data_IF_220662998073
#
_entry.id   IF_220662998073
#
_cell.length_a   1.000
_cell.length_b   1.000
_cell.length_c   1.000
_cell.angle_alpha   90.00
_cell.angle_beta   90.00
_cell.angle_gamma   90.00
#
_symmetry.space_group_name_H-M   'P 1'
#
loop_
_entity.id
_entity.type
_entity.pdbx_description
1 polymer ?
#
# COMPACT_ATOMS: atom_id res chain seq x y z
N UNK A 1 22.83 1.81 -26.77
CA UNK A 1 21.80 0.70 -26.16
C UNK A 1 20.05 1.47 -26.00
N UNK A 2 19.25 0.54 -26.73
CA UNK A 2 17.89 1.36 -26.27
C UNK A 2 17.14 0.81 -25.24
N UNK A 3 17.29 1.48 -24.34
CA UNK A 3 16.13 0.77 -22.64
C UNK A 3 15.12 0.46 -23.18
N UNK A 4 14.11 1.10 -23.81
CA UNK A 4 12.55 0.80 -23.89
C UNK A 4 12.47 -0.75 -24.27
N UNK A 5 13.62 -0.47 -25.31
CA UNK A 5 13.58 -2.15 -26.14
C UNK A 5 13.95 -3.02 -25.19
N UNK A 6 14.95 -3.35 -24.29
CA UNK A 6 15.49 -4.15 -23.40
C UNK A 6 14.33 -3.64 -22.40
N UNK A 7 13.41 -2.79 -21.67
CA UNK A 7 12.55 -3.66 -20.58
C UNK A 7 11.48 -4.09 -21.61
N UNK A 8 10.88 -3.73 -22.36
CA UNK A 8 9.72 -4.83 -22.89
C UNK A 8 10.28 -6.15 -23.42
N UNK A 9 11.78 -6.22 -23.51
CA UNK A 9 11.80 -7.71 -23.85
C UNK A 9 11.94 -8.66 -22.49
N UNK A 10 12.12 -8.05 -21.47
CA UNK A 10 12.52 -8.35 -20.07
C UNK A 10 10.88 -9.24 -19.91
N UNK A 11 9.63 -8.46 -20.86
CA UNK A 11 7.97 -8.73 -20.50
C UNK A 11 7.88 -10.42 -20.79
N UNK A 12 7.78 -11.17 -20.04
CA UNK A 12 7.24 -12.33 -20.10
C UNK A 12 6.08 -12.53 -21.78
N UNK A 13 5.92 -13.51 -22.44
CA UNK A 13 5.19 -13.45 -23.75
C UNK A 13 3.82 -13.25 -23.43
N UNK A 14 2.60 -13.75 -22.52
CA UNK A 14 1.62 -13.38 -22.11
C UNK A 14 1.63 -11.88 -21.51
N UNK A 15 2.46 -11.04 -21.32
CA UNK A 15 2.38 -9.85 -20.40
C UNK A 15 2.78 -8.64 -22.00
N UNK A 16 3.40 -9.26 -22.74
CA UNK A 16 3.80 -8.52 -23.85
C UNK A 16 2.43 -8.43 -25.04
N UNK A 17 1.67 -9.48 -24.93
CA UNK A 17 0.43 -9.50 -25.63
C UNK A 17 -0.72 -8.88 -24.89
N UNK A 18 -0.71 -8.16 -23.87
CA UNK A 18 -1.86 -7.96 -22.50
C UNK A 18 -1.14 -6.89 -22.81
N UNK A 19 -0.03 -5.86 -22.77
CA UNK A 19 0.32 -5.04 -22.87
C UNK A 19 -0.25 -4.52 -23.95
N UNK A 20 -0.32 -4.56 -24.89
CA UNK A 20 -0.65 -4.63 -26.77
C UNK A 20 -2.15 -4.42 -26.80
N UNK A 21 -2.86 -5.06 -25.90
CA UNK A 21 -4.32 -4.84 -25.86
C UNK A 21 -4.70 -3.59 -25.09
N UNK A 22 -3.91 -3.48 -23.71
CA UNK A 22 -3.59 -2.35 -22.91
C UNK A 22 -3.78 -0.99 -23.61
N UNK A 23 -2.48 -0.80 -24.42
CA UNK A 23 -2.61 0.38 -25.27
C UNK A 23 -3.67 0.22 -27.05
N UNK A 24 -4.18 -0.67 -27.18
CA UNK A 24 -5.20 -0.66 -27.87
C UNK A 24 -6.95 -0.35 -27.63
N UNK A 25 -6.88 -0.56 -25.80
CA UNK A 25 -8.44 0.01 -25.44
C UNK A 25 -8.11 1.54 -24.95
N UNK A 26 -6.73 2.17 -24.95
CA UNK A 26 -6.72 3.67 -24.66
C UNK A 26 -7.46 4.43 -25.72
N UNK A 27 -8.56 5.41 -25.24
CA UNK A 27 -9.52 5.73 -26.32
C UNK A 27 -8.84 7.36 -26.75
N UNK A 28 -8.38 7.28 -27.61
CA UNK A 28 -7.65 7.86 -29.09
C UNK A 28 -8.17 7.36 -30.36
N UNK A 29 -8.60 8.27 -31.15
CA UNK A 29 -8.89 7.52 -32.54
C UNK A 29 -7.88 6.58 -33.63
N UNK A 30 -8.31 6.74 -34.24
CA UNK A 30 -7.86 5.46 -35.05
C UNK A 30 -6.81 5.87 -36.18
N UNK A 31 -6.75 6.98 -36.28
CA UNK A 31 -5.81 7.53 -37.48
C UNK A 31 -3.97 7.59 -36.92
N UNK A 32 -3.42 5.71 -37.63
CA UNK A 32 -2.26 5.64 -37.15
C UNK A 32 -1.69 5.06 -35.36
N UNK A 33 -1.87 3.82 -35.27
CA UNK A 33 -1.70 3.58 -33.77
C UNK A 33 -0.27 3.25 -33.83
N UNK A 34 0.51 4.26 -34.57
CA UNK A 34 2.29 3.80 -34.21
C UNK A 34 2.99 3.68 -33.44
N UNK A 35 2.18 4.02 -32.15
CA UNK A 35 2.83 3.20 -31.09
C UNK A 35 2.65 2.04 -30.68
N UNK A 36 1.52 1.24 -31.33
CA UNK A 36 1.91 -0.50 -31.26
C UNK A 36 3.15 -0.55 -32.60
N UNK A 37 2.50 -0.14 -33.45
CA UNK A 37 3.80 -0.58 -34.67
C UNK A 37 5.40 -0.40 -34.41
N UNK A 38 5.45 0.96 -33.29
CA UNK A 38 6.64 0.89 -32.60
C UNK A 38 7.23 -0.24 -30.93
N UNK A 39 5.83 -1.13 -31.02
CA UNK A 39 6.13 -1.85 -29.52
C UNK A 39 6.46 -2.89 -30.46
N UNK A 40 5.69 -2.95 -31.72
CA UNK A 40 6.23 -4.89 -32.50
C UNK A 40 7.69 -4.56 -33.07
N UNK A 41 7.48 -3.69 -33.61
CA UNK A 41 9.61 -3.04 -34.06
C UNK A 41 10.56 -3.39 -32.42
N UNK A 42 10.33 -2.92 -31.69
CA UNK A 42 10.91 -3.07 -30.67
C UNK A 42 11.19 -4.49 -29.93
N UNK A 43 10.01 -5.20 -29.68
CA UNK A 43 10.04 -6.61 -29.23
C UNK A 43 10.54 -7.49 -30.64
N UNK A 44 10.65 -6.57 -31.64
CA UNK A 44 11.26 -7.96 -33.18
C UNK A 44 12.65 -8.16 -32.51
N UNK A 45 12.67 -9.59 -33.08
CA UNK A 45 14.33 -9.80 -32.53
C UNK A 45 15.42 -9.30 -33.69
N UNK A 46 15.38 -8.51 -34.56
CA UNK A 46 15.91 -7.88 -35.09
C UNK A 46 16.43 -6.63 -34.48
N UNK A 47 17.69 -6.22 -33.95
CA UNK A 47 17.90 -5.16 -33.56
C UNK A 47 17.66 -3.65 -35.12
N UNK A 48 17.09 -2.82 -34.59
CA UNK A 48 16.77 -1.71 -35.38
C UNK A 48 17.54 -0.50 -34.60
N UNK A 49 18.26 0.61 -35.47
CA UNK A 49 18.65 1.70 -35.41
C UNK A 49 17.78 2.65 -34.93
N UNK A 50 18.05 3.72 -34.52
CA UNK A 50 16.54 5.06 -34.17
C UNK A 50 15.82 5.03 -35.90
N UNK A 51 17.44 5.82 -36.99
CA UNK A 51 17.27 5.71 -37.93
C UNK A 51 16.34 4.73 -38.92
N UNK A 52 16.42 3.78 -38.66
CA UNK A 52 15.91 2.29 -39.83
C UNK A 52 14.22 2.54 -38.71
N UNK A 53 13.93 2.74 -37.59
CA UNK A 53 13.20 2.85 -36.73
C UNK A 53 12.29 4.14 -37.54
N UNK A 54 12.77 5.39 -37.05
CA UNK A 54 12.41 6.40 -37.95
C UNK A 54 11.82 6.39 -39.33
N UNK A 55 12.62 5.58 -40.19
CA UNK A 55 12.24 4.96 -41.60
C UNK A 55 11.23 4.23 -41.41
N UNK A 56 11.16 3.39 -40.69
CA UNK A 56 10.19 2.13 -40.61
C UNK A 56 8.53 2.93 -40.16
N UNK A 57 8.34 3.55 -39.35
CA UNK A 57 7.67 4.39 -38.89
C UNK A 57 6.74 5.02 -39.77
N UNK A 58 7.64 6.48 -40.56
CA UNK A 58 7.38 7.71 -41.33
C UNK A 58 8.38 7.31 -42.54
N UNK A 59 8.07 6.43 -43.11
CA UNK A 59 8.48 6.21 -44.95
C UNK A 59 8.60 7.59 -45.80
N UNK A 60 7.56 7.99 -45.49
CA UNK A 60 6.75 9.04 -47.09
C UNK A 60 8.41 10.65 -46.03
N UNK A 61 8.03 10.86 -44.74
CA UNK A 61 8.59 12.17 -44.19
C UNK A 61 9.05 11.37 -42.68
N UNK A 62 10.46 11.16 -42.67
CA UNK A 62 11.08 10.90 -41.56
C UNK A 62 11.24 12.04 -40.31
N UNK A 63 10.70 11.61 -39.40
CA UNK A 63 10.13 12.23 -38.21
C UNK A 63 10.68 12.08 -36.84
N UNK A 64 12.28 12.65 -37.05
CA UNK A 64 12.49 12.03 -35.01
C UNK A 64 11.49 12.75 -34.22
N UNK A 65 11.31 14.19 -34.38
CA UNK A 65 10.32 14.36 -33.32
C UNK A 65 9.16 13.75 -32.66
N UNK A 66 8.58 13.44 -33.71
CA UNK A 66 7.21 12.31 -33.45
C UNK A 66 7.84 10.89 -33.03
N UNK A 67 8.56 10.00 -33.42
CA UNK A 67 9.16 9.19 -32.78
C UNK A 67 9.69 9.09 -31.14
N UNK A 68 10.23 10.20 -31.06
CA UNK A 68 10.94 10.47 -29.61
C UNK A 68 9.67 10.79 -28.67
N UNK A 69 8.64 11.18 -29.27
CA UNK A 69 7.00 11.69 -28.81
C UNK A 69 6.39 10.44 -28.72
N UNK A 70 6.62 9.28 -29.71
CA UNK A 70 5.92 8.04 -29.50
C UNK A 70 6.36 7.07 -28.80
N UNK A 71 7.78 7.15 -28.33
CA UNK A 71 9.02 6.87 -27.18
C UNK A 71 8.32 6.91 -25.81
N UNK A 72 7.99 8.31 -25.43
CA UNK A 72 7.57 8.47 -24.21
C UNK A 72 6.05 8.27 -23.97
N UNK A 73 5.41 8.15 -24.87
CA UNK A 73 3.95 7.76 -24.75
C UNK A 73 4.23 5.99 -24.34
N UNK A 74 4.70 5.52 -24.88
CA UNK A 74 5.21 4.07 -24.96
C UNK A 74 5.63 3.64 -23.61
N UNK A 75 6.29 4.03 -23.34
CA UNK A 75 7.39 4.41 -21.87
C UNK A 75 5.57 4.31 -20.72
N UNK A 76 5.45 5.75 -20.80
CA UNK A 76 4.17 5.85 -19.96
C UNK A 76 2.58 5.11 -20.06
N UNK A 77 2.43 4.22 -21.16
CA UNK A 77 1.65 2.93 -21.49
C UNK A 77 2.41 1.89 -21.05
N UNK A 78 3.65 1.40 -21.33
CA UNK A 78 4.26 0.27 -20.27
C UNK A 78 4.17 0.76 -18.59
N UNK A 79 4.56 1.89 -17.90
CA UNK A 79 4.29 2.10 -16.41
C UNK A 79 2.99 1.76 -16.04
N UNK A 80 2.21 2.48 -16.67
CA UNK A 80 0.30 2.26 -16.45
C UNK A 80 0.08 0.52 -16.73
N UNK A 81 0.41 0.37 -17.64
CA UNK A 81 0.16 -1.26 -17.76
C UNK A 81 0.62 -2.01 -16.38
N UNK A 82 2.09 -2.22 -16.46
CA UNK A 82 2.84 -2.63 -14.78
C UNK A 82 2.11 -2.51 -13.57
N UNK A 83 1.73 -0.86 -13.22
CA UNK A 83 0.87 -0.90 -12.25
C UNK A 83 -0.23 -1.42 -12.26
N UNK A 84 -1.13 -1.23 -13.29
CA UNK A 84 -2.12 -2.11 -13.20
C UNK A 84 -2.26 -3.62 -13.16
N UNK A 85 -1.20 -4.52 -13.07
CA UNK A 85 -0.54 -5.86 -13.40
C UNK A 85 -0.49 -5.88 -11.91
N UNK A 86 0.13 -4.99 -11.80
CA UNK A 86 0.69 -5.16 -9.94
C UNK A 86 -0.39 -5.39 -9.45
N UNK A 87 -1.56 -4.09 -8.95
CA UNK A 87 -3.23 -3.62 -8.55
C UNK A 87 -3.77 -5.12 -8.93
N UNK A 88 -4.24 -6.00 -10.07
CA UNK A 88 -4.25 -6.44 -10.70
C UNK A 88 -4.38 -7.96 -9.07
N UNK A 89 -3.40 -8.28 -8.91
CA UNK A 89 -2.45 -9.24 -8.54
C UNK A 89 -2.53 -8.98 -6.81
N UNK A 90 -2.34 -7.57 -6.23
CA UNK A 90 -2.61 -7.32 -4.61
C UNK A 90 -3.03 -5.56 -5.06
N UNK A 91 -4.33 -5.45 -4.74
CA UNK A 91 -4.83 -4.04 -4.73
C UNK A 91 -4.10 -3.35 -3.02
N UNK A 92 -3.23 -3.52 -2.59
CA UNK A 92 -2.84 -2.85 -1.66
C UNK A 92 -1.88 -1.17 -1.78
N UNK A 93 -1.65 -0.53 -0.69
CA UNK A 93 -1.05 0.30 -0.54
C UNK A 93 0.82 -0.30 -0.24
N UNK A 94 1.33 -1.53 0.10
CA UNK A 94 2.38 -1.80 0.15
C UNK A 94 2.83 -2.24 -1.52
N UNK A 95 1.99 -3.03 -2.17
CA UNK A 95 1.84 -3.59 -3.45
C UNK A 95 2.56 -2.40 -4.07
N UNK A 96 1.58 -1.10 -4.19
CA UNK A 96 2.10 0.35 -5.12
C UNK A 96 3.87 0.48 -4.39
N UNK A 97 3.84 0.98 -3.26
CA UNK A 97 5.02 1.46 -2.79
C UNK A 97 6.07 0.14 -3.11
N UNK A 98 5.94 -0.80 -2.81
CA UNK A 98 7.09 -2.08 -3.58
C UNK A 98 7.60 -1.87 -5.21
N UNK A 99 6.34 -1.08 -5.64
CA UNK A 99 6.32 -1.14 -7.36
C UNK A 99 7.38 0.19 -8.06
N UNK A 100 7.15 1.03 -7.07
CA UNK A 100 7.56 2.27 -6.93
C UNK A 100 9.01 1.95 -6.46
N UNK A 101 9.36 1.09 -5.78
CA UNK A 101 10.77 0.76 -5.40
C UNK A 101 11.25 -0.14 -6.29
N UNK A 102 11.23 -0.92 -7.14
CA UNK A 102 11.69 -1.87 -7.96
C UNK A 102 12.05 -1.07 -9.30
N UNK A 103 10.63 -0.09 -9.70
CA UNK A 103 10.89 0.67 -10.39
C UNK A 103 12.07 2.11 -10.51
N UNK A 104 12.36 2.23 -9.15
CA UNK A 104 13.36 3.54 -9.25
C UNK A 104 14.70 2.52 -8.70
N UNK A 105 14.80 1.22 -8.69
CA UNK A 105 16.35 0.28 -8.49
C UNK A 105 16.69 0.50 -9.80
N UNK A 106 15.85 -0.10 -10.66
CA UNK A 106 15.72 -0.11 -12.27
C UNK A 106 16.27 1.43 -12.65
N UNK A 107 16.35 2.22 -12.26
CA UNK A 107 15.88 3.62 -12.99
C UNK A 107 17.75 4.03 -12.59
N UNK A 108 18.13 3.61 -11.10
CA UNK A 108 19.47 4.06 -11.11
C UNK A 108 20.48 3.19 -11.48
N UNK A 109 20.19 2.09 -11.72
CA UNK A 109 21.04 1.20 -12.45
C UNK A 109 21.32 1.85 -14.15
N UNK A 110 20.22 2.04 -14.33
CA UNK A 110 20.28 3.04 -16.05
C UNK A 110 20.49 4.21 -16.23
N UNK A 111 21.55 4.85 -15.03
CA UNK A 111 21.93 5.97 -14.85
C UNK A 111 20.72 7.33 -14.85
N UNK A 112 19.61 7.18 -14.44
CA UNK A 112 18.44 8.24 -14.40
C UNK A 112 17.81 8.35 -13.16
N UNK A 113 19.19 9.10 -12.82
CA UNK A 113 19.10 9.28 -11.12
C UNK A 113 18.12 10.21 -10.73
N UNK A 114 17.53 11.18 -11.59
CA UNK A 114 17.04 12.49 -11.11
C UNK A 114 15.26 11.66 -11.03
N UNK A 115 14.77 10.82 -11.81
CA UNK A 115 13.29 10.17 -11.67
C UNK A 115 13.43 9.49 -10.94
N UNK A 116 14.20 8.41 -10.49
CA UNK A 116 14.77 7.34 -9.48
C UNK A 116 13.83 7.71 -8.25
N UNK A 117 14.34 9.33 -7.98
CA UNK A 117 14.74 9.76 -6.47
C UNK A 117 13.23 10.81 -6.55
N UNK A 118 12.50 11.31 -7.96
CA UNK A 118 11.11 11.17 -7.91
C UNK A 118 10.15 10.33 -7.84
N UNK A 119 10.35 9.18 -7.87
CA UNK A 119 9.54 7.52 -7.53
C UNK A 119 9.94 7.54 -5.83
N UNK A 120 11.00 7.64 -5.57
CA UNK A 120 11.02 7.13 -4.37
C UNK A 120 10.44 8.06 -2.91
N UNK A 121 10.64 9.60 -3.21
CA UNK A 121 10.06 10.56 -3.07
C UNK A 121 8.33 9.92 -3.08
N UNK A 122 7.13 9.87 -3.60
CA UNK A 122 6.52 9.06 -4.15
C UNK A 122 6.04 7.85 -3.40
N UNK A 123 7.20 7.23 -3.40
CA UNK A 123 6.78 5.78 -2.57
C UNK A 123 6.90 6.04 -1.35
N UNK A 124 7.90 6.84 -0.67
CA UNK A 124 7.43 7.46 0.77
C UNK A 124 6.39 7.84 1.24
N UNK A 125 6.01 9.38 0.49
CA UNK A 125 4.88 9.81 0.59
C UNK A 125 3.80 8.32 1.03
N UNK A 126 3.52 7.86 -0.22
CA UNK A 126 2.66 6.61 -0.26
C UNK A 126 2.86 5.78 0.69
N UNK A 127 3.73 5.43 1.13
CA UNK A 127 3.93 4.43 2.41
C UNK A 127 3.71 4.96 3.87
N UNK A 128 3.98 6.26 3.66
CA UNK A 128 3.62 7.01 4.84
C UNK A 128 2.04 7.48 5.33
N UNK A 129 1.77 7.59 4.43
CA UNK A 129 0.03 7.89 3.88
C UNK A 129 -0.94 7.19 4.65
N UNK A 130 0.09 5.54 4.04
CA UNK A 130 -1.14 4.09 4.60
C UNK A 130 -0.26 2.97 5.37
N UNK A 131 0.47 3.85 6.31
CA UNK A 131 1.20 3.33 7.70
C UNK A 131 1.74 1.55 7.27
N UNK A 132 2.33 1.95 5.90
CA UNK A 132 2.92 0.63 5.15
C UNK A 132 4.62 0.56 6.06
N UNK A 133 5.04 0.61 7.21
CA UNK A 133 6.27 0.89 7.89
C UNK A 133 7.21 0.02 6.95
N UNK A 134 7.05 -1.18 7.42
CA UNK A 134 7.88 -2.49 6.46
C UNK A 134 8.68 -1.46 4.77
N UNK A 135 7.56 -1.67 3.85
CA UNK A 135 7.71 -1.42 2.60
C UNK A 135 8.45 0.38 2.64
N UNK A 136 8.56 0.88 3.48
CA UNK A 136 9.21 2.07 3.83
C UNK A 136 10.62 2.08 4.54
N UNK A 137 10.44 0.88 5.24
CA UNK A 137 12.11 0.75 5.49
C UNK A 137 13.16 0.61 4.18
N UNK A 138 12.73 -0.37 3.31
CA UNK A 138 12.83 -0.64 1.80
C UNK A 138 13.35 0.67 1.34
N UNK A 139 12.41 1.60 0.96
CA UNK A 139 12.59 2.86 0.49
C UNK A 139 13.71 3.52 0.94
N UNK A 140 13.59 3.39 2.75
CA UNK A 140 14.69 4.18 3.29
C UNK A 140 15.96 4.59 2.99
N UNK A 141 16.15 2.48 2.94
CA UNK A 141 17.97 1.65 2.83
C UNK A 141 18.15 2.39 1.23
N UNK A 142 17.38 2.10 -0.18
CA UNK A 142 17.54 2.71 -1.15
C UNK A 142 17.88 4.03 -1.17
N UNK A 143 17.28 4.77 -0.74
CA UNK A 143 17.24 6.65 -0.66
C UNK A 143 19.08 6.73 -0.01
N UNK A 144 19.29 6.40 1.43
CA UNK A 144 20.94 5.98 1.98
C UNK A 144 21.72 5.38 0.82
N UNK A 145 21.16 5.27 0.03
CA UNK A 145 22.28 3.98 -0.52
C UNK A 145 22.81 5.38 -2.07
N UNK A 146 21.74 5.87 -2.22
CA UNK A 146 22.04 6.94 -3.22
C UNK A 146 21.91 8.33 -2.79
N UNK A 147 22.11 8.36 -1.85
CA UNK A 147 21.96 9.67 -1.00
C UNK A 147 23.36 11.07 -1.74
N UNK A 148 24.65 10.32 -2.15
CA UNK A 148 25.22 10.97 -3.33
C UNK A 148 25.02 11.29 -4.35
N UNK A 149 23.29 11.04 -4.88
CA UNK A 149 23.17 12.15 -5.83
C UNK A 149 22.66 13.32 -5.75
N UNK A 150 23.09 14.14 -6.65
CA UNK A 150 22.96 15.48 -7.06
C UNK A 150 21.04 15.87 -7.01
N UNK A 151 20.48 14.66 -6.98
CA UNK A 151 18.83 15.06 -6.78
C UNK A 151 18.40 14.03 -5.80
N UNK A 152 19.28 13.84 -4.51
CA UNK A 152 18.90 13.50 -3.58
C UNK A 152 18.41 14.42 -2.15
N UNK A 153 18.12 14.46 -1.05
CA UNK A 153 17.54 14.79 0.19
C UNK A 153 18.73 14.86 0.97
N UNK A 154 18.88 15.34 1.44
CA UNK A 154 20.25 15.61 2.67
C UNK A 154 20.19 14.06 3.49
N UNK A 155 21.63 13.52 3.40
CA UNK A 155 21.60 12.17 3.99
C UNK A 155 20.51 12.21 5.66
N UNK A 156 21.59 13.16 6.21
CA UNK A 156 20.75 13.40 7.68
C UNK A 156 19.53 13.23 7.76
N UNK A 157 18.42 14.07 7.33
CA UNK A 157 17.46 14.06 7.03
C UNK A 157 16.58 12.61 6.76
N UNK A 158 17.42 12.00 5.72
CA UNK A 158 17.19 10.42 5.57
C UNK A 158 17.06 9.63 6.71
N UNK A 159 17.89 9.82 7.23
CA UNK A 159 18.52 8.85 8.59
C UNK A 159 17.61 8.98 9.50
N UNK A 160 17.33 10.34 9.61
CA UNK A 160 16.25 10.68 10.83
C UNK A 160 14.86 9.95 10.47
N UNK A 161 14.33 10.26 9.18
CA UNK A 161 13.07 9.73 8.57
C UNK A 161 12.99 8.34 8.92
N UNK A 162 14.35 7.72 8.69
CA UNK A 162 14.53 6.08 8.41
C UNK A 162 14.11 5.72 10.44
N UNK A 163 14.90 6.56 10.84
CA UNK A 163 15.00 5.98 12.27
C UNK A 163 13.31 5.96 13.20
N UNK A 164 12.79 6.92 12.71
CA UNK A 164 11.41 7.27 12.98
C UNK A 164 10.44 6.06 12.45
N UNK A 165 10.94 5.53 11.71
CA UNK A 165 9.59 4.68 10.72
C UNK A 165 10.12 3.48 11.34
N UNK A 166 11.58 2.91 11.94
CA UNK A 166 11.57 2.19 12.32
C UNK A 166 11.09 1.60 13.81
N UNK A 167 11.21 2.90 14.34
CA UNK A 167 10.42 2.25 15.85
C UNK A 167 8.83 2.04 15.92
N UNK A 168 8.17 2.64 14.42
CA UNK A 168 7.04 2.51 13.78
C UNK A 168 6.65 0.74 13.47
N UNK A 169 7.81 1.04 12.92
CA UNK A 169 7.79 -0.58 12.36
C UNK A 169 7.71 -1.83 12.68
N UNK A 170 8.69 -1.42 14.33
CA UNK A 170 8.86 -2.54 15.19
C UNK A 170 7.53 -2.66 16.43
N UNK A 171 6.96 -1.31 16.31
CA UNK A 171 5.66 -1.04 16.85
C UNK A 171 4.48 -2.21 16.22
N UNK A 172 4.79 -1.89 15.06
CA UNK A 172 3.10 -2.77 13.92
C UNK A 172 3.77 -4.27 13.89
N UNK A 173 5.12 -4.98 13.99
CA UNK A 173 5.38 -5.74 14.17
C UNK A 173 4.85 -6.74 15.19
N UNK A 174 5.28 -5.90 16.69
CA UNK A 174 5.09 -6.66 18.25
C UNK A 174 3.37 -6.60 18.04
N UNK A 175 3.39 -5.80 17.82
CA UNK A 175 1.36 -6.02 17.48
C UNK A 175 0.77 -6.84 17.04
N UNK A 176 1.41 -7.44 15.36
CA UNK A 176 1.14 -8.59 14.91
C UNK A 176 1.05 -9.23 15.70
N UNK A 177 2.25 -9.73 16.41
CA UNK A 177 2.97 -11.06 16.69
C UNK A 177 1.83 -11.24 18.41
N UNK A 178 1.78 -10.16 18.68
CA UNK A 178 1.06 -10.14 19.87
C UNK A 178 -0.89 -10.51 19.43
N UNK A 179 -1.71 -10.49 18.35
CA UNK A 179 -2.38 -10.72 18.30
C UNK A 179 -2.47 -11.76 17.82
N UNK A 180 -1.26 -13.10 17.09
CA UNK A 180 -1.27 -14.02 16.72
C UNK A 180 -1.27 -15.65 18.16
N UNK A 181 -0.30 -14.69 18.94
CA UNK A 181 -0.26 -15.67 20.30
C UNK A 181 -1.51 -15.02 21.18
N UNK A 182 -2.28 -14.14 21.05
CA UNK A 182 -3.69 -13.95 21.82
C UNK A 182 -4.50 -14.81 21.19
N UNK A 183 -4.58 -15.18 20.04
CA UNK A 183 -5.53 -15.73 19.15
C UNK A 183 -5.72 -17.16 19.20
N UNK A 184 -4.15 -17.76 19.64
CA UNK A 184 -3.57 -18.79 20.06
C UNK A 184 -4.01 -19.19 21.56
N UNK A 185 -3.77 -18.29 22.22
CA UNK A 185 -3.87 -18.42 23.51
C UNK A 185 -5.37 -18.74 23.98
N UNK A 186 -5.80 -17.81 23.72
CA UNK A 186 -7.65 -17.62 23.44
C UNK A 186 -8.32 -19.05 22.88
N UNK A 187 -7.74 -19.74 21.93
CA UNK A 187 -8.27 -20.98 21.21
C UNK A 187 -8.06 -22.20 21.82
N UNK A 188 -6.93 -21.76 22.46
CA UNK A 188 -5.89 -23.02 23.76
C UNK A 188 -6.82 -23.02 24.72
N UNK A 189 -7.17 -21.64 25.45
CA UNK A 189 -8.46 -21.24 26.55
C UNK A 189 -9.82 -22.11 26.53
N UNK A 190 -9.96 -22.21 25.21
CA UNK A 190 -11.56 -22.70 24.86
C UNK A 190 -11.93 -23.93 24.65
N UNK A 191 -10.38 -24.77 24.48
CA UNK A 191 -10.55 -26.28 24.24
C UNK A 191 -10.28 -26.91 25.50
N UNK A 192 -9.69 -26.56 26.50
CA UNK A 192 -9.49 -26.46 27.71
C UNK A 192 -10.75 -26.58 28.64
N UNK A 193 -11.80 -26.26 28.41
CA UNK A 193 -12.55 -26.29 29.36
C UNK A 193 -12.82 -24.89 30.76
N UNK A 194 -13.50 -25.12 31.60
CA UNK A 194 -14.08 -24.73 32.75
C UNK A 194 -12.53 -24.66 33.88
N UNK A 195 -11.23 -24.38 33.82
CA UNK A 195 -10.09 -24.27 34.18
C UNK A 195 -8.98 -23.58 33.20
N UNK A 196 -9.06 -23.26 32.44
CA UNK A 196 -8.25 -21.98 31.57
C UNK A 196 -8.07 -20.76 31.91
N UNK A 197 -6.29 -20.45 31.78
CA UNK A 197 -5.87 -19.25 32.30
C UNK A 197 -6.78 -18.10 32.64
N UNK A 198 -7.17 -16.54 32.87
CA UNK A 198 -8.29 -16.23 32.99
C UNK A 198 -8.17 -15.27 31.36
N UNK A 199 -8.89 -14.84 30.53
CA UNK A 199 -9.09 -14.19 29.26
C UNK A 199 -8.33 -13.02 29.42
N UNK A 200 -8.52 -12.20 30.68
CA UNK A 200 -7.84 -10.69 31.00
C UNK A 200 -6.50 -10.92 31.49
N UNK A 201 -6.13 -12.19 32.02
CA UNK A 201 -4.24 -12.52 32.72
C UNK A 201 -4.09 -12.91 31.27
N UNK A 202 -4.15 -13.45 30.39
CA UNK A 202 -3.99 -13.99 28.66
C UNK A 202 -3.56 -12.20 28.08
N UNK A 203 -4.69 -11.41 28.20
CA UNK A 203 -4.83 -10.46 27.55
C UNK A 203 -3.59 -9.29 27.97
N UNK A 204 -3.75 -9.28 29.41
CA UNK A 204 -2.54 -8.42 30.63
C UNK A 204 -0.87 -8.41 30.29
N UNK A 205 -1.12 -10.11 30.12
CA UNK A 205 0.34 -10.48 30.20
C UNK A 205 1.12 -10.08 28.37
N UNK A 206 0.19 -10.41 27.66
CA UNK A 206 0.78 -10.24 26.02
C UNK A 206 1.02 -8.87 26.09
N UNK A 207 0.09 -8.14 26.26
CA UNK A 207 0.71 -6.48 26.28
C UNK A 207 1.51 -6.00 26.77
N UNK A 208 1.78 -6.65 27.96
CA UNK A 208 3.09 -5.93 28.83
C UNK A 208 3.76 -6.96 28.46
N UNK A 209 4.02 -7.77 27.82
CA UNK A 209 5.22 -8.79 27.25
C UNK A 209 5.57 -8.41 25.97
N UNK A 210 5.37 -7.33 25.19
CA UNK A 210 4.68 -6.72 23.93
C UNK A 210 5.00 -5.02 24.27
N UNK A 211 5.07 -4.68 25.06
CA UNK A 211 5.06 -2.84 25.38
C UNK A 211 4.14 -2.26 24.53
N UNK A 212 2.35 -2.81 24.70
CA UNK A 212 1.23 -2.24 24.03
C UNK A 212 0.16 -1.46 25.11
N UNK A 213 0.97 -1.09 25.95
CA UNK A 213 -0.29 -1.10 27.12
C UNK A 213 -0.27 0.50 26.82
N UNK A 214 0.48 1.16 26.05
CA UNK A 214 -0.21 2.78 25.68
C UNK A 214 -0.08 3.18 24.23
N UNK A 215 0.32 2.10 22.96
CA UNK A 215 0.02 2.01 22.02
C UNK A 215 -1.20 2.12 21.05
N UNK A 216 -2.36 2.08 21.75
CA UNK A 216 -3.74 2.27 21.46
C UNK A 216 -4.09 3.28 20.60
N UNK A 217 -3.50 4.89 21.33
CA UNK A 217 -3.63 5.99 20.68
C UNK A 217 -2.67 6.65 19.61
N UNK A 218 -1.97 5.35 18.67
CA UNK A 218 -0.71 6.13 17.98
C UNK A 218 -0.94 5.94 16.47
N UNK A 219 -1.48 4.80 16.11
CA UNK A 219 -2.05 4.87 14.61
C UNK A 219 -3.17 4.39 14.64
N UNK A 220 -4.11 4.55 13.78
CA UNK A 220 -5.53 3.86 13.43
C UNK A 220 -5.12 1.83 13.08
N UNK A 221 -3.92 1.93 11.98
CA UNK A 221 -3.93 0.41 12.24
C UNK A 221 -3.70 -0.36 13.46
N UNK A 222 -2.83 0.43 14.31
CA UNK A 222 -2.40 -0.23 15.90
C UNK A 222 -3.89 -0.50 16.88
N UNK A 223 -4.86 0.70 16.79
CA UNK A 223 -5.64 0.90 17.65
C UNK A 223 -6.74 -0.31 16.92
N UNK A 224 -7.35 -0.41 15.62
CA UNK A 224 -7.53 -1.52 14.84
C UNK A 224 -7.54 -3.32 15.44
N UNK A 225 -6.16 -3.46 15.01
CA UNK A 225 -5.48 -4.33 15.44
C UNK A 225 -5.53 -5.35 17.22
N UNK A 226 -5.65 -4.13 18.25
CA UNK A 226 -5.63 -4.04 19.36
C UNK A 226 -7.10 -3.66 19.82
N UNK A 227 -8.28 -3.66 18.78
CA UNK A 227 -9.49 -3.57 19.80
C UNK A 227 -10.47 -5.00 18.77
N UNK A 228 -10.01 -5.35 17.73
CA UNK A 228 -10.16 -7.08 17.16
C UNK A 228 -9.73 -7.75 17.79
N UNK A 229 -8.27 -8.07 19.02
CA UNK A 229 -8.16 -8.43 19.85
C UNK A 229 -9.12 -8.52 20.83
N UNK A 230 -9.28 -7.11 21.50
CA UNK A 230 -9.87 -6.74 23.20
C UNK A 230 -11.57 -7.58 22.58
N UNK A 231 -12.27 -7.46 21.43
CA UNK A 231 -13.30 -7.84 20.84
C UNK A 231 -13.39 -9.74 20.96
N UNK A 232 -11.98 -10.17 20.32
CA UNK A 232 -12.43 -11.65 20.76
C UNK A 232 -12.70 -11.99 21.76
N UNK A 233 -11.42 -11.35 23.13
CA UNK A 233 -11.58 -11.77 24.48
C UNK A 233 -12.82 -11.77 25.32
N UNK A 234 -13.59 -10.54 24.79
CA UNK A 234 -14.95 -10.32 25.10
C UNK A 234 -15.98 -11.30 24.65
N UNK A 235 -15.72 -11.52 23.56
CA UNK A 235 -17.00 -12.17 22.80
C UNK A 235 -17.05 -13.67 23.93
N UNK A 236 -15.42 -14.23 24.54
CA UNK A 236 -15.27 -14.99 25.26
C UNK A 236 -16.14 -15.01 26.01
N UNK A 237 -16.23 -13.69 27.25
CA UNK A 237 -17.15 -13.75 28.09
C UNK A 237 -18.37 -13.32 28.05
N UNK A 238 -18.49 -12.46 26.93
CA UNK A 238 -19.95 -11.73 26.86
C UNK A 238 -20.29 -10.90 27.58
N UNK A 239 -19.19 -10.00 28.31
CA UNK A 239 -19.02 -8.75 29.06
C UNK A 239 -18.96 -7.27 27.90
N UNK A 240 -19.94 -7.24 26.74
CA UNK A 240 -20.09 -6.52 26.15
C UNK A 240 -20.16 -4.89 26.98
N UNK A 241 -20.67 -4.74 27.80
CA UNK A 241 -21.45 -3.74 28.70
C UNK A 241 -20.08 -2.94 29.16
N UNK A 242 -18.97 -3.33 29.58
CA UNK A 242 -17.66 -2.92 29.95
C UNK A 242 -16.92 -2.68 28.65
N UNK A 243 -17.38 -3.36 27.51
CA UNK A 243 -16.73 -3.10 26.35
C UNK A 243 -17.02 -1.88 25.29
N UNK A 244 -18.14 -1.68 24.94
CA UNK A 244 -18.61 -0.36 24.83
C UNK A 244 -18.35 0.78 24.72
N UNK A 245 -18.10 0.85 26.11
CA UNK A 245 -17.64 2.42 26.34
C UNK A 245 -16.39 2.36 26.22
N UNK A 246 -15.41 1.58 26.64
CA UNK A 246 -14.37 1.89 26.08
C UNK A 246 -13.29 2.05 24.94
N UNK A 247 -14.23 0.57 23.88
CA UNK A 247 -13.73 1.01 22.43
C UNK A 247 -14.44 2.55 22.08
N UNK A 248 -15.52 3.14 22.66
CA UNK A 248 -16.25 4.47 21.90
C UNK A 248 -14.94 5.65 22.40
N UNK A 249 -14.35 5.30 23.83
CA UNK A 249 -13.17 6.54 23.96
C UNK A 249 -12.11 5.99 23.56
N UNK A 250 -12.03 5.07 22.35
CA UNK A 250 -10.55 4.98 22.15
C UNK A 250 -10.78 5.33 20.44
N UNK A 251 -11.98 5.25 20.46
CA UNK A 251 -12.59 5.41 18.89
C UNK A 251 -13.02 7.16 18.39
N UNK A 252 -13.10 8.16 19.92
CA UNK A 252 -13.31 9.46 20.12
C UNK A 252 -11.81 10.24 19.68
N UNK A 253 -10.92 9.25 20.62
CA UNK A 253 -9.47 9.54 20.79
C UNK A 253 -8.68 9.30 19.49
N UNK A 254 -9.13 8.73 18.81
CA UNK A 254 -8.34 8.66 17.53
C UNK A 254 -8.95 9.48 16.18
N UNK A 255 -10.04 9.30 16.58
CA UNK A 255 -10.90 10.44 15.75
C UNK A 255 -10.72 12.45 15.77
N UNK A 256 -9.89 12.32 17.17
CA UNK A 256 -9.73 13.90 17.75
C UNK A 256 -8.89 13.80 17.11
N UNK A 257 -6.95 12.98 17.21
CA UNK A 257 -5.91 12.83 17.09
C UNK A 257 -5.81 12.70 15.20
N UNK A 258 -6.28 12.06 14.78
CA UNK A 258 -6.15 11.65 13.02
C UNK A 258 -7.05 12.24 12.40
N UNK A 259 -8.33 12.15 12.53
CA UNK A 259 -9.13 12.48 11.57
C UNK A 259 -9.66 11.55 10.44
N UNK A 260 -9.68 10.59 10.71
CA UNK A 260 -8.81 9.37 9.70
C UNK A 260 -9.47 9.87 8.38
N UNK A 261 -7.80 10.24 8.28
CA UNK A 261 -7.96 10.34 6.40
C UNK A 261 -8.23 9.69 5.36
N UNK A 262 -8.41 9.41 4.06
CA UNK A 262 -8.40 9.26 2.83
C UNK A 262 -8.05 7.69 3.62
N UNK A 263 -6.78 7.25 3.39
CA UNK A 263 -5.88 6.13 3.99
C UNK A 263 -6.41 4.78 4.57
N UNK A 264 -6.89 5.64 6.19
CA UNK A 264 -7.30 5.24 7.07
C UNK A 264 -8.91 4.96 6.67
N UNK A 265 -9.72 5.23 6.37
CA UNK A 265 -11.09 5.09 6.62
C UNK A 265 -11.02 3.21 6.35
N UNK A 266 -10.56 2.49 5.66
CA UNK A 266 -10.55 0.93 5.81
C UNK A 266 -10.58 0.60 7.41
N UNK A 267 -9.72 1.55 7.76
CA UNK A 267 -9.64 0.93 9.57
C UNK A 267 -10.28 1.87 10.75
N UNK A 268 -11.09 2.87 10.50
CA UNK A 268 -12.01 4.10 10.63
C UNK A 268 -13.45 2.81 10.60
N UNK A 269 -14.19 2.25 9.62
CA UNK A 269 -14.87 1.33 8.96
C UNK A 269 -14.97 0.50 10.02
N UNK A 270 -14.03 -0.31 10.06
CA UNK A 270 -13.41 -1.38 11.03
C UNK A 270 -14.08 -1.32 12.30
N UNK A 271 -13.72 -0.34 12.92
CA UNK A 271 -13.44 1.01 14.27
C UNK A 271 -15.44 0.70 14.49
N UNK A 272 -16.00 1.49 13.00
CA UNK A 272 -17.49 1.65 13.48
C UNK A 272 -17.95 0.54 14.04
N UNK A 273 -17.90 -0.06 13.07
CA UNK A 273 -19.00 -1.91 13.11
C UNK A 273 -18.37 -2.41 14.30
N UNK A 274 -17.15 -2.61 14.84
CA UNK A 274 -16.69 -3.11 16.18
C UNK A 274 -17.60 -2.45 17.22
N UNK A 275 -17.41 -1.11 17.05
CA UNK A 275 -18.17 -0.29 18.48
C UNK A 275 -19.97 -0.19 18.47
N UNK A 276 -20.20 -0.15 17.23
CA UNK A 276 -21.87 -0.62 16.68
C UNK A 276 -22.42 -2.09 17.29
N UNK A 277 -20.99 -3.06 16.59
CA UNK A 277 -21.58 -4.47 17.59
C UNK A 277 -21.59 -4.43 18.40
N UNK A 278 -20.88 -3.84 19.36
CA UNK A 278 -20.69 -3.99 20.92
C UNK A 278 -22.08 -3.26 21.61
N UNK A 279 -22.03 -2.22 20.88
CA UNK A 279 -23.51 -1.79 21.41
C UNK A 279 -24.98 -2.25 21.53
N UNK A 280 -24.81 -3.07 20.18
CA UNK A 280 -25.79 -3.64 20.09
C UNK A 280 -26.11 -5.15 20.79
N UNK A 281 -24.69 -5.97 21.38
CA UNK A 281 -24.62 -6.48 22.34
C UNK A 281 -25.32 -6.00 23.63
N UNK A 282 -24.77 -5.25 24.35
CA UNK A 282 -25.00 -4.41 25.46
C UNK A 282 -26.27 -3.46 25.05
N UNK A 283 -27.65 -3.99 24.43
CA UNK A 283 -28.74 -3.49 24.25
C UNK A 283 -29.27 -2.02 24.03
N UNK A 284 -27.91 -1.45 23.76
CA UNK A 284 -27.98 0.06 23.04
C UNK A 284 -28.35 0.60 21.76
N UNK A 285 -29.37 0.11 21.25
CA UNK A 285 -29.81 -0.19 19.72
C UNK A 285 -30.09 1.04 19.29
N UNK A 286 -30.28 2.01 19.83
CA UNK A 286 -30.40 3.90 19.47
C UNK A 286 -28.75 4.07 18.55
N UNK A 287 -28.00 3.95 19.90
CA UNK A 287 -26.33 4.55 19.49
C UNK A 287 -25.54 3.21 18.66
N UNK A 288 -25.97 2.39 18.74
CA UNK A 288 -25.36 0.97 17.56
C UNK A 288 -26.12 1.59 16.14
N UNK A 289 -27.56 1.54 16.10
CA UNK A 289 -27.50 2.32 14.39
C UNK A 289 -26.54 3.45 14.14
N UNK A 290 -26.66 4.48 15.25
CA UNK A 290 -26.16 5.66 14.81
C UNK A 290 -24.55 5.35 14.31
N UNK A 291 -23.87 5.01 15.00
CA UNK A 291 -22.50 4.33 14.80
C UNK A 291 -22.34 3.90 13.17
N UNK A 292 -23.79 2.72 12.59
CA UNK A 292 -23.97 2.29 11.68
C UNK A 292 -23.97 3.15 10.61
N UNK A 293 -24.81 4.59 10.40
CA UNK A 293 -25.30 5.03 9.86
C UNK A 293 -24.26 6.17 9.52
N UNK A 294 -23.28 6.56 10.58
CA UNK A 294 -21.96 6.88 10.24
C UNK A 294 -20.81 6.39 9.49
N UNK A 295 -21.05 4.96 9.69
CA UNK A 295 -20.08 4.36 8.76
C UNK A 295 -20.58 4.07 7.21
N UNK A 296 -21.92 4.02 7.04
CA UNK A 296 -22.31 4.24 5.83
C UNK A 296 -22.25 5.83 5.04
N UNK A 297 -22.31 6.70 5.51
CA UNK A 297 -22.07 8.01 5.61
C UNK A 297 -20.27 8.07 5.03
N UNK A 298 -19.75 7.71 5.67
CA UNK A 298 -18.30 7.37 5.37
C UNK A 298 -17.52 6.26 4.20
N UNK A 299 -18.50 5.84 3.89
CA UNK A 299 -18.56 4.73 2.53
C UNK A 299 -18.92 5.62 1.56
N UNK A 300 -20.09 6.01 1.58
CA UNK A 300 -20.79 7.11 0.83
C UNK A 300 -19.76 8.82 0.52
N UNK A 301 -19.30 8.60 1.20
CA UNK A 301 -17.98 9.56 0.62
C UNK A 301 -16.99 9.41 0.25
N UNK A 302 -16.80 7.86 0.06
CA UNK A 302 -15.45 7.64 -0.85
C UNK A 302 -15.37 7.44 -2.16
N UNK A 303 -14.59 8.06 -2.80
CA UNK A 303 -14.50 8.41 -4.46
C UNK A 303 -14.44 6.82 -4.84
N UNK A 304 -14.81 6.07 -5.44
CA UNK A 304 -15.03 4.86 -6.14
C UNK A 304 -13.68 4.78 -7.27
#
# INVERSE_FOLDING_TARGET
>A
MDDLRLTLQTLPPDDRRDLGQFIQWQRRKATGRQDLRLLELLLSPKEYRSEELIQKLYPDEPNPVAYYALRKRLLRYLTDFLLLRQRQHDATAATSVRGQLTLAQYLFGAGVPRLAWNLLRKAEKLAQDNEQYEPLNAVYNLQIQYANSPYADPLDDIIERHRRNKKAADEEERAAIADSLLRQRLRQARLRGRGAVPVDEILRSILTEYDLQEAFARSPSLLCRLMSITRHAMLVRGDFPTFAPFIERCYKLMERRHRFAPAHRGYQLRLLYMLAHALYRSRRFQESVAYLEQGLAVLAAAPG
#
